data_IF_099771556406
#
_entry.id   IF_099771556406
#
_cell.length_a   1.000
_cell.length_b   1.000
_cell.length_c   1.000
_cell.angle_alpha   90.00
_cell.angle_beta   90.00
_cell.angle_gamma   90.00
#
_symmetry.space_group_name_H-M   'P 1'
#
loop_
_entity.id
_entity.type
_entity.pdbx_description
1 polymer ?
#
# COMPACT_ATOMS: atom_id res chain seq x y z
N UNK A 1 -13.26 -11.85 0.44
CA UNK A 1 -12.31 -10.88 -0.20
C UNK A 1 -11.91 -11.05 -1.01
N UNK A 2 -11.00 -9.68 -1.32
CA UNK A 2 -10.15 -10.23 -2.74
C UNK A 2 -8.57 -10.50 -2.07
N UNK A 3 -8.17 -10.98 -2.98
CA UNK A 3 -6.36 -11.79 -2.39
C UNK A 3 -5.29 -11.22 -3.15
N UNK A 4 -4.42 -11.60 -3.18
CA UNK A 4 -3.03 -10.73 -3.48
C UNK A 4 -2.76 -11.80 -4.93
N UNK A 5 -3.67 -12.82 -5.02
CA UNK A 5 -3.65 -13.31 -6.41
C UNK A 5 -4.83 -12.67 -7.35
N UNK A 6 -5.26 -11.44 -7.18
CA UNK A 6 -6.27 -10.78 -7.72
C UNK A 6 -5.60 -9.48 -8.08
N UNK A 7 -4.70 -9.52 -8.14
CA UNK A 7 -3.80 -8.33 -8.61
C UNK A 7 -2.39 -8.65 -8.85
N UNK A 8 -1.86 -7.87 -10.37
CA UNK A 8 -1.00 -7.95 -10.90
C UNK A 8 0.47 -7.30 -10.31
N UNK A 9 1.20 -8.00 -9.86
CA UNK A 9 2.58 -7.94 -9.03
C UNK A 9 3.43 -7.61 -9.69
N UNK A 10 3.44 -7.77 -11.67
CA UNK A 10 4.43 -7.13 -12.41
C UNK A 10 3.98 -6.00 -12.79
N UNK A 11 3.45 -5.20 -12.08
CA UNK A 11 2.94 -3.76 -12.22
C UNK A 11 3.66 -3.35 -11.03
N UNK A 12 3.62 -1.58 -11.64
CA UNK A 12 4.15 -0.76 -10.52
C UNK A 12 2.63 -0.54 -9.41
N UNK A 13 3.32 -0.41 -8.12
CA UNK A 13 2.24 -0.04 -7.05
C UNK A 13 2.62 1.28 -6.24
N UNK A 14 1.14 1.53 -5.96
CA UNK A 14 1.15 3.40 -5.76
C UNK A 14 1.28 3.18 -4.41
N UNK A 15 1.66 4.01 -3.61
CA UNK A 15 1.61 4.41 -2.28
C UNK A 15 1.56 5.74 -2.19
N UNK A 16 0.11 5.83 -1.31
CA UNK A 16 -0.53 6.84 -0.94
C UNK A 16 -1.21 7.30 0.54
N UNK A 17 -0.56 8.54 0.74
CA UNK A 17 -0.98 8.69 2.41
C UNK A 17 -2.26 9.37 2.56
N UNK A 18 -2.69 8.34 3.27
CA UNK A 18 -4.16 9.37 3.98
C UNK A 18 -4.69 9.41 5.34
N UNK A 19 -5.14 10.59 5.51
CA UNK A 19 -6.33 10.55 6.75
C UNK A 19 -7.25 10.00 6.99
N UNK A 20 -7.50 8.78 7.74
CA UNK A 20 -9.02 8.31 8.01
C UNK A 20 -9.61 8.48 9.32
N UNK A 21 -10.64 9.27 9.71
CA UNK A 21 -11.56 9.50 10.88
C UNK A 21 -12.74 9.19 10.82
N UNK A 22 -13.19 7.76 11.54
CA UNK A 22 -14.60 8.00 11.82
C UNK A 22 -15.34 6.85 10.23
N UNK A 23 -14.78 6.23 9.76
CA UNK A 23 -15.30 5.72 8.10
C UNK A 23 -15.42 6.22 7.11
N UNK A 24 -14.17 7.64 7.23
CA UNK A 24 -13.99 8.41 6.12
C UNK A 24 -12.86 8.33 5.85
N UNK A 25 -11.87 8.47 4.62
CA UNK A 25 -9.95 8.76 4.12
C UNK A 25 -10.59 9.76 3.37
N UNK A 26 -9.23 10.36 3.50
CA UNK A 26 -9.08 11.73 2.98
C UNK A 26 -7.82 11.75 2.78
N UNK A 27 -7.05 11.95 1.36
CA UNK A 27 -5.62 12.13 1.12
C UNK A 27 -4.85 13.12 1.78
N UNK A 28 -3.56 13.04 2.02
CA UNK A 28 -3.17 13.97 2.71
C UNK A 28 -2.99 15.14 1.52
N UNK A 29 -3.04 16.55 1.49
CA UNK A 29 -2.92 17.71 0.83
C UNK A 29 -1.47 17.74 0.45
N UNK A 30 -0.83 17.86 -0.74
CA UNK A 30 0.72 18.32 -1.04
C UNK A 30 1.50 16.84 -0.93
N UNK A 31 1.04 15.55 -0.02
CA UNK A 31 1.91 14.72 -0.01
C UNK A 31 2.18 14.33 -1.54
N UNK A 32 3.16 13.75 -1.71
CA UNK A 32 3.85 12.81 -3.00
C UNK A 32 3.70 11.86 -2.62
N UNK A 33 3.13 10.57 -3.93
CA UNK A 33 2.63 9.52 -3.77
C UNK A 33 4.42 8.75 -3.95
N UNK A 34 4.75 7.28 -3.24
CA UNK A 34 5.78 6.41 -3.85
C UNK A 34 5.26 5.50 -4.82
N UNK A 35 5.63 5.34 -6.47
CA UNK A 35 5.64 4.58 -6.73
C UNK A 35 6.91 3.09 -6.66
N UNK A 36 6.80 2.03 -6.50
CA UNK A 36 7.23 1.30 -6.04
C UNK A 36 7.02 0.51 -7.84
N UNK A 37 8.14 0.04 -7.91
CA UNK A 37 8.81 -0.09 -8.87
C UNK A 37 8.43 -2.18 -8.81
N UNK A 38 7.78 -2.70 -10.22
CA UNK A 38 7.16 -4.37 -10.49
C UNK A 38 8.64 -5.05 -9.48
N UNK A 39 9.32 -4.92 -9.93
CA UNK A 39 10.24 -6.29 -9.17
C UNK A 39 10.66 -6.20 -7.04
N UNK A 40 10.17 -4.55 -6.76
CA UNK A 40 10.69 -4.66 -5.29
C UNK A 40 9.08 -4.59 -4.93
N UNK A 41 7.96 -5.01 -5.67
CA UNK A 41 6.82 -5.09 -5.54
C UNK A 41 6.33 -6.49 -5.04
N UNK A 42 6.78 -7.16 -5.89
CA UNK A 42 7.34 -8.86 -5.81
C UNK A 42 7.57 -8.90 -4.53
N UNK A 43 8.63 -8.49 -4.54
CA UNK A 43 9.79 -8.86 -3.19
C UNK A 43 9.34 -8.40 -2.26
N UNK A 44 8.68 -7.63 -1.87
CA UNK A 44 7.51 -7.02 -0.78
C UNK A 44 6.82 -8.00 -0.01
N UNK A 45 5.91 -8.32 -1.50
CA UNK A 45 4.79 -9.36 -0.95
C UNK A 45 5.70 -10.68 -0.72
N UNK A 46 6.51 -11.40 -0.71
CA UNK A 46 7.09 -12.48 -0.74
C UNK A 46 7.94 -12.35 0.96
N UNK A 47 7.83 -11.25 1.32
CA UNK A 47 8.61 -11.04 2.48
C UNK A 47 7.35 -10.94 3.52
N UNK A 48 6.92 -10.20 3.08
CA UNK A 48 5.26 -10.47 3.48
C UNK A 48 4.82 -11.73 4.38
N UNK A 49 4.94 -12.41 3.32
CA UNK A 49 4.37 -13.87 3.27
C UNK A 49 5.48 -14.59 4.17
N UNK A 50 6.62 -14.68 4.14
CA UNK A 50 7.83 -15.16 4.75
C UNK A 50 7.74 -14.73 6.28
N UNK A 51 7.16 -13.85 6.97
CA UNK A 51 6.88 -12.93 8.23
C UNK A 51 5.44 -13.00 8.82
N UNK A 52 5.24 -14.00 7.98
CA UNK A 52 3.15 -13.96 8.13
C UNK A 52 2.72 -12.49 8.13
N UNK A 53 2.63 -11.60 7.71
CA UNK A 53 1.80 -10.19 7.18
C UNK A 53 1.67 -10.07 5.86
N UNK A 54 1.19 -10.96 4.98
CA UNK A 54 0.35 -10.77 4.43
C UNK A 54 -1.08 -10.39 4.46
N UNK A 55 -1.57 -10.22 5.77
CA UNK A 55 -2.75 -9.66 6.54
C UNK A 55 -2.83 -8.15 6.28
N UNK A 56 -1.85 -7.64 6.17
CA UNK A 56 -1.30 -5.99 5.91
C UNK A 56 -2.16 -5.99 4.78
N UNK A 57 -2.08 -6.87 3.98
CA UNK A 57 -2.76 -6.06 2.19
C UNK A 57 -4.12 -6.94 2.13
N UNK A 58 -3.72 -8.20 2.80
CA UNK A 58 -5.47 -9.01 2.10
C UNK A 58 -6.52 -8.41 2.71
N UNK A 59 -6.19 -7.74 4.24
CA UNK A 59 -7.54 -7.86 5.19
C UNK A 59 -8.41 -6.34 4.60
N UNK A 60 -8.09 -5.76 3.96
CA UNK A 60 -8.48 -4.43 3.40
C UNK A 60 -8.46 -4.26 2.05
N UNK A 61 -7.66 -5.17 1.39
CA UNK A 61 -7.88 -5.01 -0.21
C UNK A 61 -9.23 -4.92 -1.28
N UNK A 62 -9.36 -4.22 -1.22
CA UNK A 62 -11.25 -4.05 -2.45
C UNK A 62 -10.59 -3.05 -3.28
N UNK A 63 -12.07 -3.15 -4.48
CA UNK A 63 -11.87 -2.76 -5.52
C UNK A 63 -12.66 -1.43 -5.61
N UNK A 64 -11.52 -0.13 -4.95
CA UNK A 64 -12.48 0.86 -5.22
C UNK A 64 -11.62 1.72 -6.30
N UNK A 65 -11.04 1.74 -6.83
CA UNK A 65 -10.57 2.75 -8.19
C UNK A 65 -10.40 2.88 -9.11
N UNK A 66 -10.48 3.51 -9.92
CA UNK A 66 -10.44 3.38 -11.51
C UNK A 66 -9.55 3.87 -11.90
N UNK A 67 -7.92 3.70 -12.52
CA UNK A 67 -7.35 5.12 -13.65
C UNK A 67 -8.13 5.84 -14.47
N UNK A 68 -7.85 7.10 -14.62
CA UNK A 68 -8.06 7.98 -16.08
C UNK A 68 -8.57 6.83 -17.24
N UNK A 69 -6.91 6.03 -17.72
CA UNK A 69 -7.34 5.00 -18.74
C UNK A 69 -8.27 3.74 -18.75
N UNK A 70 -9.03 3.70 -17.62
CA UNK A 70 -9.72 2.66 -17.78
C UNK A 70 -9.05 1.39 -16.54
N UNK A 71 -8.11 1.71 -16.52
CA UNK A 71 -7.43 0.23 -15.39
C UNK A 71 -7.96 0.74 -14.45
N UNK A 72 -8.70 -0.77 -13.82
CA UNK A 72 -9.22 -1.09 -12.31
C UNK A 72 -8.18 -1.69 -11.22
N UNK A 73 -8.20 -0.69 -9.95
CA UNK A 73 -7.59 -0.81 -9.09
C UNK A 73 -7.72 -1.86 -7.93
N UNK A 74 -7.13 -2.56 -7.18
CA UNK A 74 -7.21 -3.06 -5.95
C UNK A 74 -6.37 -2.24 -5.21
N UNK A 75 -7.18 -1.86 -4.19
CA UNK A 75 -6.80 -0.82 -3.23
C UNK A 75 -6.85 -1.53 -1.58
N UNK A 76 -5.49 -1.69 -0.82
CA UNK A 76 -5.71 -2.14 0.23
C UNK A 76 -5.25 -0.96 1.50
N UNK A 77 -5.64 -0.82 2.21
CA UNK A 77 -5.94 0.33 3.49
C UNK A 77 -5.39 0.17 4.62
N UNK A 78 -4.37 -0.42 4.85
CA UNK A 78 -3.77 -0.59 6.88
C UNK A 78 -3.57 0.83 7.09
N UNK A 79 -3.86 0.83 8.55
CA UNK A 79 -3.08 1.66 9.32
C UNK A 79 -1.77 1.71 9.07
N UNK A 80 -1.17 2.89 8.86
CA UNK A 80 0.58 3.40 9.14
C UNK A 80 1.09 2.94 10.24
N UNK A 81 0.52 2.17 11.15
CA UNK A 81 0.88 1.92 12.27
C UNK A 81 1.12 0.51 12.45
N UNK A 82 0.59 -0.24 11.52
CA UNK A 82 0.62 -1.53 11.22
C UNK A 82 1.37 -1.70 10.15
N UNK A 83 1.12 -0.72 8.89
CA UNK A 83 2.55 -0.29 7.83
C UNK A 83 4.12 -0.56 8.64
N UNK A 84 4.18 0.40 9.76
CA UNK A 84 5.55 0.75 10.18
C UNK A 84 5.76 -0.70 11.39
N UNK A 85 4.60 -1.49 11.51
CA UNK A 85 5.56 -2.42 12.43
C UNK A 85 5.44 -3.70 11.77
N UNK A 86 4.70 -3.88 10.76
CA UNK A 86 5.05 -5.32 9.70
C UNK A 86 6.64 -4.98 8.94
N UNK A 87 6.55 -4.28 8.40
CA UNK A 87 7.71 -3.49 7.53
C UNK A 87 9.15 -3.32 8.49
N UNK A 88 9.08 -3.27 9.99
CA UNK A 88 10.48 -3.74 10.82
C UNK A 88 10.60 -4.80 10.87
N UNK A 89 10.21 -5.86 10.49
CA UNK A 89 10.74 -6.96 10.07
C UNK A 89 11.14 -7.81 9.01
N UNK A 90 10.97 -6.58 7.90
CA UNK A 90 11.41 -7.05 6.97
C UNK A 90 12.45 -6.13 6.02
N UNK A 91 13.46 -6.98 5.64
CA UNK A 91 14.72 -6.19 5.32
C UNK A 91 14.48 -5.54 3.77
N UNK A 92 13.67 -5.94 3.47
CA UNK A 92 13.35 -5.85 1.37
C UNK A 92 12.73 -4.51 1.29
N UNK A 93 12.15 -3.66 2.35
CA UNK A 93 11.59 -2.11 2.66
C UNK A 93 12.82 -1.33 1.27
N UNK A 94 11.61 -0.41 0.61
CA UNK A 94 12.94 0.11 -0.15
C UNK A 94 12.70 1.60 1.19
N UNK A 95 14.38 1.94 1.32
CA UNK A 95 14.78 3.02 2.62
C UNK A 95 14.11 4.17 1.88
N UNK A 96 13.95 4.75 1.07
CA UNK A 96 12.76 5.62 0.31
C UNK A 96 11.17 5.86 0.78
N UNK A 97 11.12 4.58 0.50
CA UNK A 97 9.59 4.52 1.04
C UNK A 97 9.51 4.61 2.62
N UNK A 98 10.34 3.82 3.23
CA UNK A 98 10.72 4.16 5.00
C UNK A 98 10.75 5.72 4.99
N UNK A 99 11.64 6.73 4.27
CA UNK A 99 11.69 8.10 4.25
C UNK A 99 10.20 8.36 4.61
N UNK A 100 9.56 8.35 3.69
CA UNK A 100 8.51 8.73 3.19
C UNK A 100 7.04 8.44 4.12
N UNK A 101 6.68 7.26 4.34
CA UNK A 101 6.10 6.56 5.59
C UNK A 101 6.42 7.30 6.83
N UNK A 102 7.61 7.47 7.19
CA UNK A 102 7.76 8.86 8.09
C UNK A 102 7.86 10.08 7.86
N UNK A 103 8.10 10.85 7.01
CA UNK A 103 7.20 12.03 6.40
C UNK A 103 5.86 12.28 6.76
N UNK A 104 5.45 11.20 5.94
CA UNK A 104 3.32 11.05 5.59
C UNK A 104 2.75 11.34 6.97
N UNK A 105 3.75 10.20 8.05
CA UNK A 105 3.28 10.31 9.65
C UNK A 105 3.26 11.95 9.99
N UNK A 106 4.17 12.55 10.15
CA UNK A 106 4.95 13.78 10.53
C UNK A 106 3.82 15.07 9.74
N UNK A 107 2.76 14.43 8.57
CA UNK A 107 1.56 15.52 8.14
C UNK A 107 0.50 15.45 8.42
N UNK A 108 0.45 14.06 9.24
CA UNK A 108 -0.71 13.58 9.87
C UNK A 108 -1.69 12.32 9.50
N UNK A 109 -0.55 11.87 8.41
CA UNK A 109 -1.71 10.81 7.79
C UNK A 109 -1.52 9.51 8.84
N UNK A 110 -2.47 8.64 8.53
CA UNK A 110 -2.64 7.72 9.79
C UNK A 110 -3.05 6.05 9.04
N UNK A 111 -3.20 6.23 7.80
CA UNK A 111 -3.56 5.23 7.26
C UNK A 111 -2.72 5.31 5.73
N UNK A 112 -2.18 3.91 4.74
CA UNK A 112 -1.66 4.04 3.88
C UNK A 112 -2.55 3.19 2.85
N UNK A 113 -2.79 4.05 1.30
CA UNK A 113 -3.71 3.23 0.36
C UNK A 113 -2.49 2.89 -0.57
N UNK A 114 -2.53 1.62 -0.93
CA UNK A 114 -1.61 0.41 -1.28
C UNK A 114 -2.33 0.17 -2.74
N UNK A 115 -1.83 0.57 -3.76
CA UNK A 115 -3.06 0.47 -5.41
C UNK A 115 -1.98 -0.47 -5.99
N UNK A 116 -2.98 -1.57 -6.30
CA UNK A 116 -2.52 -2.46 -7.47
C UNK A 116 -3.24 -2.42 -8.53
N UNK A 117 -2.74 -3.22 -9.87
CA UNK A 117 -3.57 -2.67 -11.21
C UNK A 117 -4.67 -4.16 -10.58
N UNK A 118 -5.52 -4.57 -10.88
CA UNK A 118 -6.06 -5.87 -10.83
C UNK A 118 -5.89 -6.62 -12.33
N UNK A 119 -5.89 -8.25 -11.96
CA UNK A 119 -5.65 -9.22 -13.20
C UNK A 119 -7.83 -9.12 -12.93
N UNK A 120 -7.49 -9.21 -14.45
CA UNK A 120 -9.30 -8.44 -15.26
C UNK A 120 -8.73 -10.59 -15.58
#
# INVERSE_FOLDING_TARGET
MATITDVKLDKPVEFCPYYERGGYASPIDGAQSFIMKPDDAQTLVESLIKVNKLDLIEESLQSLAVRRDGTVLKTAMPLLSEVKASFSLIDSVPHDLLKMIHAWELQGANEIHIDFEARC
#
